data_IF_206659609020
#
_entry.id   IF_206659609020
#
_cell.length_a   1.000
_cell.length_b   1.000
_cell.length_c   1.000
_cell.angle_alpha   90.00
_cell.angle_beta   90.00
_cell.angle_gamma   90.00
#
_symmetry.space_group_name_H-M   'P 1'
#
loop_
_entity.id
_entity.type
_entity.pdbx_description
1 polymer ?
#
# COMPACT_ATOMS: atom_id res chain seq x y z
N UNK A 1 4.48 16.80 -2.31
CA UNK A 1 4.61 18.25 -2.47
C UNK A 1 4.60 18.29 -3.87
N UNK A 2 5.14 17.23 -5.17
CA UNK A 2 5.19 17.78 -6.84
C UNK A 2 3.82 17.86 -6.74
N UNK A 3 2.98 16.73 -6.56
CA UNK A 3 1.25 16.63 -6.42
C UNK A 3 0.73 17.75 -6.58
N UNK A 4 0.89 18.15 -5.37
CA UNK A 4 0.18 19.63 -4.74
C UNK A 4 0.24 20.56 -5.51
N UNK A 5 1.73 21.06 -6.47
CA UNK A 5 2.48 21.99 -7.26
C UNK A 5 1.76 22.04 -8.34
N UNK A 6 1.54 20.68 -9.05
CA UNK A 6 0.64 20.34 -10.23
C UNK A 6 0.01 20.25 -10.27
N UNK A 7 -0.90 19.65 -9.38
CA UNK A 7 -2.29 20.18 -9.17
C UNK A 7 -3.03 21.14 -8.71
N UNK A 8 -2.78 21.95 -8.22
CA UNK A 8 -3.20 22.92 -7.05
C UNK A 8 -4.06 22.61 -6.06
N UNK A 9 -4.31 21.01 -5.71
CA UNK A 9 -4.83 20.57 -4.35
C UNK A 9 -3.71 20.54 -3.64
N UNK A 10 -4.34 20.41 -2.35
CA UNK A 10 -3.85 19.88 -1.18
C UNK A 10 -3.50 18.03 -1.89
N UNK A 11 -2.52 17.06 -0.91
CA UNK A 11 -2.24 15.81 -1.53
C UNK A 11 -3.86 14.98 -0.87
N UNK A 12 -4.15 15.30 -0.02
CA UNK A 12 -5.62 14.68 0.14
C UNK A 12 -6.68 14.78 -0.58
N UNK A 13 -6.92 16.31 -0.85
CA UNK A 13 -7.83 16.43 -1.83
C UNK A 13 -7.58 15.39 -3.44
N UNK A 14 -6.25 16.16 -3.84
CA UNK A 14 -6.27 15.30 -4.92
C UNK A 14 -6.80 13.81 -4.99
N UNK A 15 -5.81 13.20 -4.01
CA UNK A 15 -6.09 11.66 -3.57
C UNK A 15 -7.53 11.42 -3.30
N UNK A 16 -8.28 12.06 -2.70
CA UNK A 16 -10.27 11.52 -2.74
C UNK A 16 -10.67 12.08 -4.28
N UNK A 17 -10.15 13.03 -4.96
CA UNK A 17 -10.70 13.02 -6.31
C UNK A 17 -10.52 12.38 -7.13
N UNK A 18 -9.17 11.91 -7.62
CA UNK A 18 -8.69 11.24 -8.59
C UNK A 18 -8.43 10.08 -8.49
N UNK A 19 -8.47 9.34 -6.83
CA UNK A 19 -8.31 7.79 -6.66
C UNK A 19 -9.68 7.41 -5.69
N UNK A 20 -9.48 7.84 -4.71
CA UNK A 20 -10.87 7.78 -3.88
C UNK A 20 -11.90 7.50 -4.21
N UNK A 21 -12.73 8.69 -4.48
CA UNK A 21 -14.02 8.74 -4.66
C UNK A 21 -13.98 7.66 -6.31
N UNK A 22 -13.41 7.90 -7.28
CA UNK A 22 -13.34 6.80 -8.29
C UNK A 22 -13.47 4.88 -8.20
N UNK A 23 -12.82 5.03 -7.39
CA UNK A 23 -12.62 4.06 -6.37
C UNK A 23 -13.80 3.50 -5.54
N UNK A 24 -14.77 3.99 -5.04
CA UNK A 24 -15.40 3.79 -4.08
C UNK A 24 -14.92 3.55 -2.61
N UNK A 25 -13.58 4.19 -2.55
CA UNK A 25 -13.36 4.19 -0.92
C UNK A 25 -13.63 5.16 -0.37
N UNK A 26 -14.62 4.99 0.56
CA UNK A 26 -15.14 5.80 1.01
C UNK A 26 -14.78 6.22 2.72
N UNK A 27 -14.23 5.39 3.35
CA UNK A 27 -13.50 5.35 4.71
C UNK A 27 -11.97 5.39 4.15
N UNK A 28 -11.39 5.63 3.40
CA UNK A 28 -9.69 5.76 3.12
C UNK A 28 -9.71 7.36 3.40
N UNK A 29 -8.67 7.82 4.70
CA UNK A 29 -8.93 9.10 4.80
C UNK A 29 -7.32 9.37 5.92
N UNK A 30 -6.83 10.65 6.07
CA UNK A 30 -5.64 10.83 7.13
C UNK A 30 -6.01 11.17 8.43
N UNK A 31 -7.24 11.33 8.59
CA UNK A 31 -7.71 11.95 10.25
C UNK A 31 -8.65 10.58 10.66
N UNK A 32 -8.87 10.16 11.72
CA UNK A 32 -9.76 9.87 12.59
C UNK A 32 -10.97 10.92 13.26
N UNK A 33 -11.98 10.53 12.70
CA UNK A 33 -12.91 10.94 13.50
C UNK A 33 -13.35 10.22 15.08
N UNK A 34 -13.74 10.33 15.68
CA UNK A 34 -14.40 9.84 16.99
C UNK A 34 -15.10 8.79 16.72
N UNK A 35 -15.90 8.77 15.59
CA UNK A 35 -16.34 7.30 15.30
C UNK A 35 -15.59 6.48 14.55
N UNK A 36 -14.85 6.55 13.60
CA UNK A 36 -13.34 5.84 13.36
C UNK A 36 -12.98 4.97 14.34
N UNK A 37 -12.45 5.68 15.45
CA UNK A 37 -11.42 5.33 16.68
C UNK A 37 -12.25 4.23 17.31
N UNK A 38 -13.66 4.67 17.62
CA UNK A 38 -14.20 2.87 17.97
C UNK A 38 -13.82 1.57 17.00
N UNK A 39 -13.52 1.70 15.77
CA UNK A 39 -13.49 0.65 14.91
C UNK A 39 -12.10 0.84 14.48
N UNK A 40 -11.52 1.55 15.22
CA UNK A 40 -9.75 1.39 14.74
C UNK A 40 -9.50 0.05 15.15
N UNK A 41 -8.73 -1.15 14.47
CA UNK A 41 -7.83 -2.18 14.61
C UNK A 41 -6.80 -1.73 16.00
N UNK A 42 -6.97 -2.23 16.66
CA UNK A 42 -5.48 -2.63 18.01
C UNK A 42 -4.83 -2.78 16.94
N UNK A 43 -3.07 -2.43 17.14
CA UNK A 43 -1.91 -2.56 16.81
C UNK A 43 -1.44 -3.80 17.66
N UNK A 44 -0.76 -4.72 17.56
CA UNK A 44 -0.20 -5.45 18.72
C UNK A 44 1.47 -5.60 18.68
N UNK A 45 1.56 -4.53 19.58
CA UNK A 45 2.97 -4.14 20.23
C UNK A 45 4.13 -5.27 20.67
N UNK A 46 5.08 -6.15 19.94
CA UNK A 46 6.11 -6.52 20.29
C UNK A 46 7.71 -5.40 20.45
N UNK A 47 8.10 -5.08 21.21
CA UNK A 47 8.85 -4.56 21.50
C UNK A 47 9.60 -4.42 23.27
N UNK A 48 10.67 -5.22 22.91
CA UNK A 48 11.29 -5.78 24.12
C UNK A 48 10.60 -6.07 25.38
N UNK A 49 10.41 -5.14 26.03
CA UNK A 49 9.60 -5.78 27.30
C UNK A 49 8.44 -5.25 27.24
N UNK A 50 8.17 -4.47 26.06
CA UNK A 50 6.27 -3.90 26.03
C UNK A 50 5.79 -5.10 24.66
N UNK A 51 5.22 -5.56 25.34
CA UNK A 51 4.07 -6.37 24.76
C UNK A 51 2.28 -6.28 24.87
N UNK A 52 1.65 -5.91 23.69
CA UNK A 52 0.63 -5.55 23.95
C UNK A 52 -0.72 -4.81 22.90
N UNK A 53 -1.58 -5.42 22.39
CA UNK A 53 -2.21 -4.29 21.69
C UNK A 53 -2.42 -3.04 22.70
N UNK A 54 -2.71 -1.70 21.29
CA UNK A 54 -2.67 -0.65 21.52
C UNK A 54 -3.71 -0.02 20.23
N UNK A 55 -4.28 1.33 20.60
CA UNK A 55 -4.93 1.99 19.77
C UNK A 55 -4.38 3.11 19.28
N UNK A 56 -3.28 3.33 20.47
CA UNK A 56 -2.73 4.73 20.39
C UNK A 56 -1.37 5.26 19.66
N UNK A 57 -1.36 4.56 18.29
CA UNK A 57 -0.01 5.39 18.03
C UNK A 57 -0.37 6.19 17.20
N UNK A 58 0.47 6.81 16.87
CA UNK A 58 1.29 8.10 16.27
C UNK A 58 -0.17 8.94 16.36
N UNK A 59 -0.53 9.20 17.06
CA UNK A 59 -2.25 10.04 17.53
C UNK A 59 -1.90 11.12 16.38
N UNK A 60 -0.61 12.11 16.41
CA UNK A 60 -0.23 13.54 16.09
C UNK A 60 -0.62 12.84 14.43
N UNK A 61 -0.35 11.72 13.84
CA UNK A 61 -0.62 12.32 12.48
C UNK A 61 -1.89 11.84 12.01
N UNK A 62 -2.72 11.54 12.99
CA UNK A 62 -4.34 11.11 12.82
C UNK A 62 -5.34 12.05 13.01
N UNK A 63 -4.56 13.27 14.25
CA UNK A 63 -5.54 14.49 14.30
C UNK A 63 -6.31 14.71 13.75
N UNK A 64 -7.16 15.84 13.70
CA UNK A 64 -7.93 15.82 12.69
C UNK A 64 -6.95 17.50 12.38
N UNK A 65 -6.43 18.20 13.54
CA UNK A 65 -6.08 19.49 13.41
C UNK A 65 -4.54 18.87 12.63
N UNK A 66 -4.11 18.05 12.28
CA UNK A 66 -2.99 18.18 11.47
C UNK A 66 -3.40 18.52 10.29
N UNK A 67 -2.82 19.48 9.77
CA UNK A 67 -2.51 19.60 8.20
C UNK A 67 -1.62 18.98 7.11
N UNK A 68 -1.00 18.29 7.77
CA UNK A 68 0.50 17.60 6.93
C UNK A 68 -0.60 16.24 6.24
N UNK A 69 -0.28 15.59 5.43
CA UNK A 69 -0.57 14.68 4.27
C UNK A 69 0.64 14.16 3.89
N UNK A 70 1.06 12.93 4.23
CA UNK A 70 2.43 12.67 3.78
C UNK A 70 1.68 11.31 2.95
N UNK A 71 3.10 11.22 1.62
CA UNK A 71 2.90 10.17 0.96
C UNK A 71 3.46 8.83 1.62
N UNK A 72 4.42 8.85 2.30
CA UNK A 72 4.76 7.37 3.19
C UNK A 72 3.97 6.74 3.99
N UNK A 73 3.22 7.17 4.80
CA UNK A 73 2.40 7.77 6.18
C UNK A 73 1.28 7.95 6.47
N UNK A 74 0.40 7.85 7.01
CA UNK A 74 -0.96 8.53 8.06
C UNK A 74 -2.32 8.17 7.02
N UNK A 75 -2.11 7.32 6.02
CA UNK A 75 -3.44 6.84 5.69
C UNK A 75 -3.85 5.34 5.91
N UNK A 76 -5.02 6.04 6.65
CA UNK A 76 -6.47 5.16 7.03
C UNK A 76 -7.15 4.64 5.85
N UNK A 77 -7.01 2.91 6.12
CA UNK A 77 -8.29 2.78 5.28
C UNK A 77 -9.24 0.95 6.18
N UNK A 78 -9.91 0.62 5.10
CA UNK A 78 -10.97 -0.25 5.99
C UNK A 78 -10.05 -1.35 4.45
N UNK A 79 -10.77 -2.89 4.60
CA UNK A 79 -10.42 -4.33 4.11
C UNK A 79 -11.23 -3.72 2.69
N UNK A 80 -12.67 -3.23 2.78
CA UNK A 80 -13.19 -3.50 1.54
C UNK A 80 -12.34 -2.11 0.81
N UNK A 81 -12.70 -0.82 1.45
CA UNK A 81 -11.87 0.44 0.68
C UNK A 81 -10.38 -0.31 -0.11
N UNK A 82 -9.66 -0.88 0.58
CA UNK A 82 -8.30 -1.21 -0.07
C UNK A 82 -8.27 -2.51 -0.63
N UNK A 83 -9.43 -3.20 -1.06
CA UNK A 83 -9.91 -3.81 -2.04
C UNK A 83 -10.03 -3.81 -3.22
N UNK A 84 -10.84 -2.56 -3.16
CA UNK A 84 -11.40 -1.88 -4.63
C UNK A 84 -9.78 -1.27 -5.25
N UNK A 85 -9.21 -0.91 -4.52
CA UNK A 85 -7.48 -0.49 -5.07
C UNK A 85 -6.71 -1.71 -5.59
N UNK A 86 -7.08 -2.61 -4.93
CA UNK A 86 -6.49 -4.11 -5.30
C UNK A 86 -6.87 -4.29 -6.99
N UNK A 87 -8.29 -4.59 -6.89
CA UNK A 87 -8.91 -4.84 -7.61
C UNK A 87 -8.78 -3.77 -9.09
N UNK A 88 -8.60 -2.63 -8.92
CA UNK A 88 -7.89 -1.51 -9.83
C UNK A 88 -6.94 -1.92 -10.46
N UNK A 89 -5.45 -2.21 -9.57
CA UNK A 89 -4.04 -2.75 -10.44
C UNK A 89 -4.74 -3.58 -10.64
N UNK A 90 -5.13 -5.14 -10.40
CA UNK A 90 -5.69 -6.34 -10.57
C UNK A 90 -6.06 -5.88 -12.49
N UNK A 91 -6.78 -5.65 -12.65
CA UNK A 91 -7.70 -5.34 -13.64
C UNK A 91 -6.79 -3.67 -15.08
N UNK A 92 -5.31 -3.79 -14.44
CA UNK A 92 -4.48 -3.04 -15.35
C UNK A 92 -5.26 -1.80 -15.29
N UNK A 93 -5.48 -1.00 -14.19
CA UNK A 93 -5.93 0.40 -13.81
C UNK A 93 -7.78 0.53 -13.82
N UNK A 94 -8.18 -0.33 -14.20
CA UNK A 94 -9.62 0.02 -14.52
C UNK A 94 -10.45 -0.68 -13.56
N UNK A 95 -11.75 -0.03 -12.62
CA UNK A 95 -12.04 0.02 -11.46
C UNK A 95 -13.41 0.03 -12.42
N UNK A 96 -14.93 -1.09 -12.17
CA UNK A 96 -16.24 -0.71 -12.56
C UNK A 96 -16.19 0.10 -13.78
N UNK A 97 -15.63 -0.28 -14.68
CA UNK A 97 -15.37 0.11 -16.42
C UNK A 97 -14.39 1.37 -16.18
N UNK A 98 -14.13 2.25 -15.76
CA UNK A 98 -13.17 3.58 -15.54
C UNK A 98 -11.61 3.36 -15.44
N UNK A 99 -11.37 4.38 -16.50
CA UNK A 99 -9.49 3.59 -16.26
C UNK A 99 -9.54 4.90 -15.54
N UNK A 100 -8.44 4.46 -13.93
CA UNK A 100 -8.30 5.41 -13.31
C UNK A 100 -6.23 5.46 -13.16
N UNK A 101 -5.73 4.68 -13.31
CA UNK A 101 -4.82 4.86 -14.05
C UNK A 101 -4.23 3.71 -15.28
N UNK A 102 -3.16 4.60 -16.14
CA UNK A 102 -3.03 3.75 -17.16
C UNK A 102 -2.16 2.24 -17.32
N UNK A 103 -2.34 1.28 -18.01
CA UNK A 103 -1.89 0.23 -18.18
C UNK A 103 -0.50 0.19 -18.09
N UNK A 104 0.10 1.21 -19.06
CA UNK A 104 1.56 1.91 -19.43
C UNK A 104 2.32 2.11 -18.02
N UNK A 105 1.61 2.85 -17.41
CA UNK A 105 1.88 3.85 -16.02
C UNK A 105 2.19 2.20 -14.80
N UNK A 106 1.60 1.63 -14.70
CA UNK A 106 1.39 0.16 -14.07
C UNK A 106 2.91 -0.49 -14.72
N UNK A 107 2.75 -0.86 -15.77
CA UNK A 107 4.38 -1.67 -16.10
C UNK A 107 5.14 -1.03 -15.89
N UNK A 108 5.25 0.19 -16.12
CA UNK A 108 6.22 1.12 -15.68
C UNK A 108 6.07 1.05 -13.76
N UNK A 109 5.27 1.21 -12.83
CA UNK A 109 5.05 1.19 -11.49
C UNK A 109 6.09 -0.53 -11.18
N UNK A 110 5.65 -1.38 -12.24
CA UNK A 110 5.60 -3.00 -11.47
C UNK A 110 7.29 -3.69 -12.19
N UNK A 111 8.20 -2.86 -13.10
CA UNK A 111 9.22 -2.51 -13.60
C UNK A 111 10.28 -2.66 -12.85
N UNK A 112 11.37 -3.45 -12.95
CA UNK A 112 12.46 -3.69 -12.36
C UNK A 112 13.87 -2.36 -12.59
N UNK A 113 13.52 -1.77 -11.61
CA UNK A 113 14.60 -0.53 -11.70
C UNK A 113 15.55 -0.58 -10.64
N UNK A 114 15.77 -1.53 -9.76
CA UNK A 114 16.81 -1.80 -8.99
C UNK A 114 17.75 -3.43 -9.36
N UNK A 115 18.85 -3.55 -8.42
CA UNK A 115 19.18 -4.89 -8.68
C UNK A 115 18.75 -5.93 -7.96
N UNK A 116 18.45 -7.12 -7.84
CA UNK A 116 18.10 -7.82 -6.77
C UNK A 116 18.93 -7.67 -5.62
N UNK A 117 18.64 -7.73 -4.70
CA UNK A 117 18.73 -8.08 -3.42
C UNK A 117 20.33 -8.98 -2.81
N UNK A 118 21.39 -8.70 -2.60
CA UNK A 118 22.62 -9.77 -3.21
C UNK A 118 21.99 -10.66 -1.12
N UNK A 119 21.92 -11.80 -1.88
CA UNK A 119 22.36 -12.81 -0.56
C UNK A 119 22.89 -12.83 0.68
N UNK A 120 24.34 -12.31 0.39
CA UNK A 120 25.32 -11.91 1.45
C UNK A 120 25.19 -10.50 2.60
N UNK A 121 24.39 -9.66 1.80
CA UNK A 121 23.90 -8.40 2.65
C UNK A 121 22.73 -8.22 3.27
N UNK A 122 21.47 -8.97 3.43
CA UNK A 122 20.43 -9.04 4.16
C UNK A 122 20.30 -10.09 4.96
N UNK A 123 20.53 -10.23 6.46
CA UNK A 123 20.00 -11.37 6.74
C UNK A 123 18.52 -11.39 6.91
N UNK A 124 17.61 -10.96 5.67
CA UNK A 124 16.60 -11.24 5.89
C UNK A 124 15.83 -11.70 4.28
N UNK A 125 15.78 -13.23 4.66
CA UNK A 125 15.46 -13.78 3.32
C UNK A 125 14.76 -13.99 2.80
N UNK A 126 13.19 -13.25 2.79
CA UNK A 126 11.68 -13.11 2.62
C UNK A 126 11.68 -12.31 1.43
N UNK A 127 12.78 -11.43 1.22
CA UNK A 127 12.84 -10.84 -0.06
C UNK A 127 13.76 -10.91 -1.29
N UNK A 128 14.72 -12.50 -1.30
CA UNK A 128 15.41 -13.24 -2.17
C UNK A 128 14.14 -13.22 -3.47
N UNK A 129 14.77 -12.87 -4.70
CA UNK A 129 14.46 -12.85 -6.06
C UNK A 129 13.56 -11.77 -6.22
N UNK A 130 13.05 -10.36 -5.42
CA UNK A 130 12.55 -9.28 -5.05
C UNK A 130 13.66 -8.23 -6.14
N UNK A 131 12.72 -7.02 -6.51
CA UNK A 131 13.46 -6.26 -7.12
C UNK A 131 12.47 -5.36 -6.61
N UNK A 132 12.72 -3.60 -6.64
CA UNK A 132 11.90 -2.60 -6.78
C UNK A 132 11.87 -2.17 -7.97
N UNK A 133 10.43 -2.08 -8.03
CA UNK A 133 9.83 -0.63 -9.28
C UNK A 133 9.52 0.71 -8.16
N UNK A 134 8.42 1.27 -9.03
CA UNK A 134 8.12 2.39 -8.14
C UNK A 134 7.11 2.31 -7.12
N UNK A 135 7.46 2.57 -6.26
CA UNK A 135 6.94 2.23 -4.63
C UNK A 135 6.44 0.66 -4.22
N UNK A 136 6.98 -0.03 -5.18
CA UNK A 136 6.16 -1.64 -5.31
C UNK A 136 7.51 -2.53 -5.38
N UNK A 137 7.70 -3.58 -4.47
CA UNK A 137 8.32 -4.40 -4.40
C UNK A 137 7.88 -5.58 -5.73
N UNK A 138 8.91 -6.35 -6.58
CA UNK A 138 8.16 -6.99 -7.86
C UNK A 138 9.08 -8.22 -7.71
N UNK A 139 8.63 -9.46 -7.63
CA UNK A 139 9.24 -10.65 -7.95
C UNK A 139 9.77 -10.78 -9.48
N UNK A 140 11.23 -10.95 -9.76
CA UNK A 140 11.47 -11.16 -10.90
C UNK A 140 11.98 -12.47 -10.72
N UNK A 141 12.73 -13.27 -9.72
CA UNK A 141 13.25 -14.41 -9.67
C UNK A 141 12.25 -15.36 -8.79
N UNK A 142 11.31 -16.22 -8.98
CA UNK A 142 10.97 -16.88 -8.49
C UNK A 142 11.23 -18.47 -7.56
N UNK A 143 12.61 -18.48 -8.91
CA UNK A 143 13.30 -20.04 -8.33
C UNK A 143 14.22 -19.74 -6.93
N UNK A 144 14.98 -18.10 -7.11
CA UNK A 144 15.43 -17.86 -5.99
C UNK A 144 14.27 -17.73 -4.54
N UNK A 145 13.55 -16.96 -4.59
CA UNK A 145 12.14 -16.75 -3.73
C UNK A 145 11.64 -18.34 -3.00
N UNK A 146 11.73 -19.26 -3.92
CA UNK A 146 11.57 -21.06 -3.72
C UNK A 146 10.44 -21.19 -2.70
N UNK A 147 9.13 -20.41 -3.05
CA UNK A 147 7.79 -20.21 -2.72
C UNK A 147 6.80 -20.69 -3.92
N UNK A 148 7.23 -20.88 -5.06
CA UNK A 148 6.34 -21.46 -6.31
C UNK A 148 5.82 -20.12 -6.41
N UNK A 149 6.23 -18.87 -5.92
CA UNK A 149 4.92 -18.14 -6.76
C UNK A 149 5.10 -17.29 -8.13
N UNK A 150 4.39 -16.67 -8.72
CA UNK A 150 4.13 -16.28 -9.79
C UNK A 150 5.36 -15.22 -10.19
N UNK A 151 6.22 -15.65 -11.38
CA UNK A 151 7.30 -13.99 -11.74
C UNK A 151 6.24 -13.26 -12.32
N UNK A 152 6.61 -11.93 -11.48
CA UNK A 152 6.12 -10.60 -11.60
C UNK A 152 4.38 -10.18 -10.37
N UNK A 153 5.36 -11.38 -9.35
CA UNK A 153 3.95 -10.49 -8.43
C UNK A 153 4.72 -9.20 -8.26
N UNK A 154 3.94 -8.40 -7.66
CA UNK A 154 4.40 -7.12 -6.99
C UNK A 154 3.40 -6.67 -5.49
N UNK A 155 3.75 -5.56 -4.89
CA UNK A 155 2.69 -5.41 -3.57
C UNK A 155 3.77 -4.73 -2.13
N UNK A 156 3.06 -4.08 -1.89
CA UNK A 156 4.17 -3.19 -0.40
C UNK A 156 3.53 -4.09 0.60
N UNK A 157 4.52 -2.97 1.88
CA UNK A 157 3.77 -3.35 3.25
C UNK A 157 3.86 -2.02 3.94
N UNK A 158 2.96 -2.10 4.69
CA UNK A 158 3.28 -0.37 5.41
C UNK A 158 3.85 -1.10 6.98
N UNK A 159 4.16 0.01 7.72
CA UNK A 159 5.20 -0.38 8.63
C UNK A 159 4.15 -0.83 9.70
N UNK A 160 2.76 -1.15 10.00
CA UNK A 160 1.93 -1.18 11.45
C UNK A 160 1.38 -2.79 10.53
N UNK A 161 2.44 -3.07 9.98
CA UNK A 161 1.92 -4.96 9.63
C UNK A 161 0.92 -5.17 8.14
N UNK A 162 0.84 -4.26 7.76
CA UNK A 162 -0.54 -4.43 6.76
C UNK A 162 0.35 -4.76 5.66
N UNK A 163 -0.21 -5.32 4.89
CA UNK A 163 0.23 -5.95 3.23
C UNK A 163 -0.56 -6.56 2.11
N UNK A 164 -0.21 -6.16 0.89
CA UNK A 164 -0.71 -6.58 -0.12
C UNK A 164 0.17 -7.16 -1.22
N UNK A 165 -0.41 -7.87 -2.02
CA UNK A 165 0.23 -8.16 -3.41
C UNK A 165 -0.47 -8.71 -4.25
N UNK A 166 -0.30 -8.42 -5.52
CA UNK A 166 -1.11 -8.77 -6.82
C UNK A 166 -0.08 -9.68 -7.20
N UNK A 167 -0.86 -11.15 -7.84
CA UNK A 167 -0.09 -12.05 -8.78
C UNK A 167 -1.09 -12.16 -10.25
N UNK A 168 -0.65 -11.09 -11.46
CA UNK A 168 -0.86 -10.90 -12.38
C UNK A 168 -1.41 -12.55 -12.93
N UNK A 169 -0.48 -13.46 -12.92
CA UNK A 169 -0.53 -14.33 -13.72
C UNK A 169 -2.06 -14.99 -13.24
N UNK A 170 -1.80 -15.43 -12.18
CA UNK A 170 -3.24 -15.94 -11.12
C UNK A 170 -4.54 -15.30 -11.51
N UNK A 171 -4.30 -14.40 -11.95
CA UNK A 171 -5.68 -13.23 -11.84
C UNK A 171 -6.08 -12.69 -10.24
N UNK A 172 -5.37 -12.93 -9.24
CA UNK A 172 -5.25 -12.51 -7.78
C UNK A 172 -4.58 -11.65 -7.14
N UNK A 173 -5.51 -10.92 -6.24
CA UNK A 173 -4.54 -10.26 -5.22
C UNK A 173 -4.95 -10.89 -3.89
N UNK A 174 -3.62 -10.82 -2.76
CA UNK A 174 -4.06 -10.57 -1.00
C UNK A 174 -3.90 -9.66 -0.61
N UNK A 175 -4.73 -9.30 0.41
CA UNK A 175 -4.98 -8.16 1.39
C UNK A 175 -5.22 -8.70 3.18
N UNK A 176 -3.78 -8.10 3.43
CA UNK A 176 -3.80 -7.98 4.88
C UNK A 176 -3.91 -6.87 5.41
N UNK A 177 -4.78 -6.47 6.83
CA UNK A 177 -4.39 -5.61 7.45
C UNK A 177 -5.15 -6.04 9.10
N UNK A 178 -3.52 -5.71 9.85
CA UNK A 178 -3.84 -5.51 11.11
C UNK A 178 -4.41 -4.20 12.25
#
# INVERSE_FOLDING_TARGET
RVVEVVSKKNFYQFLKEEIFEPLDMSETKFHLTQDDRSRFQPLYINFGTIKGFTTELDELTYEESNSAYFGGEGLISTMNDYSNFCIMLSNGGIYKGKRIISEKSIGIMTSKYSSSYPEEEFADTSKLGFNYGFSMFVLDDPMVDGTGSSKGIYGWSGYHGTHFWIDPEKDMFALFMS
#
